data_IF_936893075674
#
_entry.id   IF_936893075674
#
_cell.length_a   1.000
_cell.length_b   1.000
_cell.length_c   1.000
_cell.angle_alpha   90.00
_cell.angle_beta   90.00
_cell.angle_gamma   90.00
#
_symmetry.space_group_name_H-M   'P 1'
#
loop_
_entity.id
_entity.type
_entity.pdbx_description
1 polymer ?
#
# COMPACT_ATOMS: atom_id res chain seq x y z
N UNK A 1 -21.80 5.31 -6.50
CA UNK A 1 -22.78 6.29 -7.61
C UNK A 1 -22.66 5.76 -8.66
N UNK A 2 -21.77 5.59 -9.49
CA UNK A 2 -21.61 5.31 -10.93
C UNK A 2 -21.96 3.85 -11.20
N UNK A 3 -22.40 2.73 -10.51
CA UNK A 3 -23.16 1.53 -10.39
C UNK A 3 -24.69 1.84 -10.06
N UNK A 4 -25.22 2.70 -10.06
CA UNK A 4 -26.39 3.00 -9.77
C UNK A 4 -27.25 2.54 -8.04
N UNK A 5 -25.73 1.38 -7.07
CA UNK A 5 -26.12 1.09 -6.01
C UNK A 5 -26.77 1.95 -5.08
N UNK A 6 -26.26 3.50 -5.18
CA UNK A 6 -26.69 4.26 -4.56
C UNK A 6 -27.76 4.94 -4.39
N UNK A 7 -28.63 5.48 -4.15
CA UNK A 7 -30.00 6.33 -3.82
C UNK A 7 -29.10 7.99 -4.12
N UNK A 8 -30.12 8.83 -5.27
CA UNK A 8 -29.88 9.93 -5.65
C UNK A 8 -31.00 10.92 -5.01
N UNK A 9 -31.14 10.58 -4.06
CA UNK A 9 -32.29 11.29 -3.31
C UNK A 9 -32.10 12.97 -2.51
N UNK A 10 -32.47 13.49 -2.86
CA UNK A 10 -31.36 15.28 -2.51
C UNK A 10 -31.26 15.43 -0.79
N UNK A 11 -32.38 14.62 -0.20
CA UNK A 11 -31.92 14.92 1.31
C UNK A 11 -31.05 13.64 1.63
N UNK A 12 -30.33 12.51 0.71
CA UNK A 12 -29.46 11.85 1.59
C UNK A 12 -27.92 12.00 2.00
N UNK A 13 -27.66 12.05 3.03
CA UNK A 13 -26.53 12.27 3.51
C UNK A 13 -26.61 11.18 4.59
N UNK A 14 -25.79 10.02 4.26
CA UNK A 14 -25.29 8.60 4.90
C UNK A 14 -23.51 8.62 5.16
N UNK A 15 -22.77 8.15 5.59
CA UNK A 15 -21.95 7.39 5.09
C UNK A 15 -22.16 6.47 4.16
N UNK A 16 -21.20 5.93 3.28
CA UNK A 16 -20.81 4.82 2.84
C UNK A 16 -19.29 4.29 3.17
N UNK A 17 -19.61 3.20 3.37
CA UNK A 17 -18.78 2.25 3.89
C UNK A 17 -18.30 1.20 2.98
N UNK A 18 -17.16 0.39 2.97
CA UNK A 18 -16.62 -0.54 2.02
C UNK A 18 -15.86 -1.23 3.02
N UNK A 19 -15.83 -2.85 3.04
CA UNK A 19 -14.62 -2.97 3.59
C UNK A 19 -13.73 -4.07 2.64
N UNK A 20 -12.84 -3.71 2.35
CA UNK A 20 -12.57 -5.22 1.56
C UNK A 20 -11.06 -5.65 2.36
N UNK A 21 -11.62 -7.22 1.77
CA UNK A 21 -10.45 -8.11 2.35
C UNK A 21 -9.90 -9.01 1.49
N UNK A 22 -8.47 -9.17 1.26
CA UNK A 22 -7.78 -9.74 0.54
C UNK A 22 -6.54 -10.39 0.74
N UNK A 23 -6.94 -11.97 0.75
CA UNK A 23 -5.95 -12.88 1.06
C UNK A 23 -5.36 -13.85 0.35
N UNK A 24 -4.06 -13.52 -0.03
CA UNK A 24 -3.17 -14.52 -0.69
C UNK A 24 -1.94 -15.31 0.05
N UNK A 25 -2.35 -16.49 -0.10
CA UNK A 25 -1.48 -17.89 0.71
C UNK A 25 -1.24 -18.93 -0.26
N UNK A 26 0.00 -19.19 -0.04
CA UNK A 26 1.19 -20.27 -0.94
C UNK A 26 2.20 -20.51 -0.50
N UNK A 27 2.20 -21.74 -0.11
CA UNK A 27 3.17 -23.04 0.58
C UNK A 27 3.68 -23.90 -0.80
N UNK A 28 5.24 -24.32 -1.05
CA UNK A 28 5.65 -25.30 -1.70
C UNK A 28 6.78 -25.89 -1.17
N UNK A 29 6.82 -27.04 -0.85
CA UNK A 29 7.84 -28.11 -0.74
C UNK A 29 8.39 -28.69 -1.97
N UNK A 30 9.36 -28.66 -1.97
CA UNK A 30 10.58 -28.93 -3.09
C UNK A 30 11.48 -29.90 -2.92
N UNK A 31 11.37 -31.33 -2.86
CA UNK A 31 12.56 -32.50 -2.48
C UNK A 31 13.32 -32.56 -4.21
N UNK A 32 14.58 -31.81 -4.54
CA UNK A 32 14.94 -31.66 -5.72
C UNK A 32 15.78 -33.29 -5.69
N UNK A 33 16.56 -33.21 -4.27
CA UNK A 33 17.45 -34.35 -4.28
C UNK A 33 17.33 -34.87 -2.64
N UNK A 34 17.34 -36.27 -2.65
CA UNK A 34 17.49 -36.66 -1.12
C UNK A 34 17.50 -36.00 0.25
N UNK A 35 18.71 -35.46 -0.23
CA UNK A 35 19.67 -34.73 0.61
C UNK A 35 19.11 -33.14 0.44
N UNK A 36 18.40 -32.56 -0.40
CA UNK A 36 18.19 -31.23 -0.77
C UNK A 36 16.88 -30.64 -0.98
N UNK A 37 16.45 -29.97 0.20
CA UNK A 37 14.77 -29.80 0.42
C UNK A 37 14.42 -27.95 0.31
N UNK A 38 13.81 -28.13 -0.50
CA UNK A 38 13.41 -26.22 -0.80
C UNK A 38 12.21 -26.63 -0.21
N UNK A 39 11.55 -25.61 0.68
CA UNK A 39 10.61 -24.77 1.68
C UNK A 39 10.34 -22.97 1.03
N UNK A 40 9.13 -23.13 0.10
CA UNK A 40 8.64 -21.84 0.18
C UNK A 40 7.44 -20.90 0.87
N UNK A 41 7.26 -20.25 0.94
CA UNK A 41 5.81 -19.84 1.80
C UNK A 41 5.92 -18.56 1.18
N UNK A 42 5.01 -18.20 0.97
CA UNK A 42 4.22 -16.77 0.54
C UNK A 42 3.07 -16.21 1.47
N UNK A 43 2.71 -15.13 1.89
CA UNK A 43 1.69 -14.99 2.71
C UNK A 43 1.65 -13.60 2.11
N UNK A 44 0.08 -12.85 2.00
CA UNK A 44 0.06 -11.75 1.43
C UNK A 44 -1.62 -11.30 2.13
N UNK A 45 -1.82 -10.66 3.35
CA UNK A 45 -2.84 -10.18 3.74
C UNK A 45 -3.34 -8.51 3.62
N UNK A 46 -4.29 -8.11 3.36
CA UNK A 46 -4.98 -6.61 3.28
C UNK A 46 -6.73 -6.73 3.67
N UNK A 47 -6.20 -5.66 4.09
CA UNK A 47 -7.68 -5.21 5.01
C UNK A 47 -7.89 -3.93 4.64
N UNK A 48 -8.90 -2.92 4.19
CA UNK A 48 -9.31 -2.02 4.11
C UNK A 48 -10.81 -1.41 4.54
N UNK A 49 -10.95 -0.89 5.15
CA UNK A 49 -12.23 -0.14 5.38
C UNK A 49 -12.04 1.28 4.97
N UNK A 50 -12.87 1.80 4.01
CA UNK A 50 -12.74 3.33 3.49
C UNK A 50 -14.23 3.46 3.92
N UNK A 51 -13.78 4.33 4.32
CA UNK A 51 -15.76 5.55 4.55
C UNK A 51 -15.30 6.87 3.75
N UNK A 52 -16.41 7.11 3.27
CA UNK A 52 -16.65 8.33 2.57
C UNK A 52 -18.29 8.58 2.71
N UNK A 53 -18.31 9.84 3.23
CA UNK A 53 -19.63 10.89 3.01
C UNK A 53 -20.16 11.01 1.50
N UNK A 54 -21.10 10.84 0.82
CA UNK A 54 -21.38 11.45 -0.01
C UNK A 54 -23.02 12.37 0.42
N UNK A 55 -22.53 13.47 0.03
CA UNK A 55 -24.23 14.49 -0.40
C UNK A 55 -24.91 14.59 -1.95
N UNK A 56 -26.04 14.68 -2.02
CA UNK A 56 -26.03 14.57 -3.16
C UNK A 56 -27.01 16.27 -3.54
N UNK A 57 -26.00 17.07 -4.35
CA UNK A 57 -26.88 18.21 -5.10
C UNK A 57 -26.92 18.37 -6.46
N UNK A 58 -28.38 18.66 -6.74
CA UNK A 58 -28.92 18.95 -7.87
C UNK A 58 -28.63 17.18 -8.81
N UNK A 59 -28.78 16.03 -7.93
CA UNK A 59 -28.82 14.93 -8.89
C UNK A 59 -27.64 14.41 -8.96
N UNK A 60 -26.20 15.02 -8.47
CA UNK A 60 -24.84 14.95 -8.41
C UNK A 60 -24.32 14.30 -7.16
N UNK A 61 -23.50 13.21 -6.98
CA UNK A 61 -22.81 12.62 -5.99
C UNK A 61 -21.56 13.61 -5.75
N UNK A 62 -21.35 14.08 -4.75
CA UNK A 62 -20.31 15.31 -4.32
C UNK A 62 -19.54 13.99 -3.13
N UNK A 63 -18.58 13.58 -3.16
CA UNK A 63 -18.00 12.72 -2.20
C UNK A 63 -16.90 14.17 -1.10
N UNK A 64 -17.22 13.43 -0.19
CA UNK A 64 -16.71 14.14 1.32
C UNK A 64 -16.10 13.40 2.10
N UNK A 65 -14.80 14.05 2.17
CA UNK A 65 -13.93 13.71 3.34
C UNK A 65 -12.95 12.06 3.54
N UNK A 66 -13.34 11.85 1.98
CA UNK A 66 -12.83 10.13 2.01
C UNK A 66 -11.45 9.77 2.93
N UNK A 67 -11.77 9.04 4.02
CA UNK A 67 -11.11 7.87 4.57
C UNK A 67 -10.81 6.53 4.60
N UNK A 68 -9.71 6.01 4.75
CA UNK A 68 -9.26 4.98 4.92
C UNK A 68 -8.13 4.35 5.72
N UNK A 69 -8.88 3.04 6.34
CA UNK A 69 -8.10 2.82 7.53
C UNK A 69 -7.84 1.17 7.59
N UNK A 70 -6.55 0.14 7.31
CA UNK A 70 -6.44 -0.73 7.40
C UNK A 70 -5.37 -1.78 7.78
N UNK A 71 -5.10 -2.62 7.58
CA UNK A 71 -4.15 -4.30 7.75
C UNK A 71 -3.31 -3.76 6.77
N UNK A 72 -2.17 -4.19 6.68
CA UNK A 72 -1.27 -4.92 5.22
C UNK A 72 -0.64 -5.78 6.38
N UNK A 73 -0.42 -6.79 5.78
CA UNK A 73 0.70 -8.21 5.80
C UNK A 73 1.43 -8.32 4.19
N UNK A 74 2.47 -9.08 4.73
CA UNK A 74 3.25 -9.57 3.10
C UNK A 74 4.15 -10.01 3.35
N UNK A 75 4.80 -11.13 2.93
CA UNK A 75 5.84 -11.85 2.80
C UNK A 75 6.69 -10.83 1.91
N UNK A 76 8.37 -10.26 2.10
CA UNK A 76 8.92 -9.37 1.41
C UNK A 76 10.54 -10.21 1.52
N UNK A 77 11.38 -9.91 0.52
CA UNK A 77 12.44 -9.74 0.90
C UNK A 77 13.32 -8.64 0.59
N UNK A 78 13.70 -7.92 1.87
CA UNK A 78 14.93 -7.07 2.07
C UNK A 78 16.22 -7.21 1.60
N UNK A 79 16.58 -7.58 0.75
CA UNK A 79 17.80 -7.93 0.62
C UNK A 79 18.85 -6.64 0.42
N UNK A 80 18.31 -5.85 -0.56
CA UNK A 80 18.44 -4.28 -0.55
C UNK A 80 19.12 -3.77 0.68
N UNK A 81 17.95 -3.80 1.80
CA UNK A 81 18.43 -2.84 2.81
C UNK A 81 18.64 -3.41 3.85
N UNK A 82 19.04 -4.82 4.27
CA UNK A 82 19.21 -5.45 5.00
C UNK A 82 20.09 -5.59 5.55
N UNK A 83 21.36 -4.93 4.27
CA UNK A 83 22.89 -4.50 4.85
C UNK A 83 22.98 -3.28 4.28
N UNK A 84 21.95 -2.20 4.01
CA UNK A 84 22.25 -0.89 4.60
C UNK A 84 22.65 -0.32 5.96
N UNK A 85 23.89 0.59 6.16
CA UNK A 85 24.53 1.15 7.41
C UNK A 85 22.99 1.97 8.23
N UNK A 86 22.94 1.61 9.36
CA UNK A 86 21.89 2.23 10.37
C UNK A 86 22.66 2.54 11.35
N UNK A 87 22.57 3.78 12.26
CA UNK A 87 22.88 4.12 13.44
C UNK A 87 22.09 4.34 14.27
N UNK A 88 21.90 4.61 15.63
CA UNK A 88 20.94 4.70 16.80
C UNK A 88 20.53 6.60 16.72
N UNK A 89 20.71 7.23 15.46
CA UNK A 89 19.93 8.18 14.90
C UNK A 89 18.61 8.48 13.80
N UNK A 90 19.49 6.94 12.24
CA UNK A 90 18.88 7.62 11.65
C UNK A 90 18.92 6.01 10.72
N UNK A 91 18.21 6.00 9.81
CA UNK A 91 18.37 4.47 8.55
C UNK A 91 18.24 5.48 7.57
N UNK A 92 18.83 5.42 6.36
CA UNK A 92 18.72 6.00 5.01
C UNK A 92 17.58 5.36 4.15
N UNK A 93 17.46 4.02 4.69
CA UNK A 93 15.96 3.34 3.88
C UNK A 93 15.19 4.21 4.54
N UNK A 94 14.66 4.69 6.07
CA UNK A 94 13.70 5.54 6.64
C UNK A 94 13.86 6.98 6.01
N UNK A 95 14.55 7.52 5.89
CA UNK A 95 14.79 8.63 5.60
C UNK A 95 14.18 8.25 3.31
N UNK A 96 14.26 7.54 2.97
CA UNK A 96 13.84 7.24 1.74
C UNK A 96 12.42 7.23 1.89
N UNK A 97 12.15 6.29 3.04
CA UNK A 97 9.99 6.29 3.22
C UNK A 97 9.60 7.56 3.71
N UNK A 98 10.36 8.03 4.15
CA UNK A 98 9.63 9.64 4.44
C UNK A 98 9.81 10.65 3.91
N UNK A 99 10.60 10.55 2.69
CA UNK A 99 10.76 11.65 1.29
C UNK A 99 9.96 11.15 0.31
N UNK A 100 9.97 9.79 -0.01
CA UNK A 100 8.96 8.94 -0.89
C UNK A 100 7.43 9.22 -0.58
N UNK A 101 7.26 9.28 0.45
CA UNK A 101 5.72 9.71 0.71
C UNK A 101 4.84 10.67 -0.15
N UNK A 102 5.75 11.80 0.25
CA UNK A 102 4.95 12.80 -0.55
C UNK A 102 4.89 12.73 -2.54
N UNK A 103 5.86 12.00 -2.86
CA UNK A 103 6.00 11.45 -4.42
C UNK A 103 4.58 11.19 -4.49
N UNK A 104 4.56 9.97 -3.57
CA UNK A 104 3.20 9.05 -3.17
C UNK A 104 1.90 9.68 -3.54
N UNK A 105 1.78 10.33 -2.62
CA UNK A 105 0.90 11.31 -2.31
C UNK A 105 0.16 12.22 -3.31
N UNK A 106 0.76 12.59 -4.26
CA UNK A 106 1.29 13.62 -5.20
C UNK A 106 0.41 12.39 -6.11
N UNK A 107 1.29 11.75 -7.07
CA UNK A 107 0.69 10.49 -7.97
C UNK A 107 -0.71 9.84 -7.78
N UNK A 108 -0.87 9.77 -6.17
CA UNK A 108 -2.69 9.31 -5.97
C UNK A 108 -3.81 10.16 -6.19
N UNK A 109 -2.72 11.62 -5.97
CA UNK A 109 -3.65 12.79 -6.21
C UNK A 109 -4.39 12.81 -6.99
N UNK A 110 -3.04 12.89 -8.46
CA UNK A 110 -3.31 12.91 -9.81
C UNK A 110 -3.75 12.54 -10.43
N UNK A 111 -4.03 10.52 -9.99
CA UNK A 111 -4.86 9.63 -10.22
C UNK A 111 -6.29 10.00 -10.30
N UNK A 112 -6.96 10.67 -8.88
CA UNK A 112 -8.48 11.42 -8.67
C UNK A 112 -8.26 12.30 -9.69
N UNK A 113 -7.63 13.12 -10.27
CA UNK A 113 -8.19 14.50 -10.93
C UNK A 113 -7.69 15.69 -9.95
N UNK A 114 -7.01 15.16 -8.56
CA UNK A 114 -6.65 16.32 -7.79
C UNK A 114 -5.46 17.22 -8.58
N UNK A 115 -5.80 18.46 -8.67
CA UNK A 115 -4.98 19.58 -9.20
C UNK A 115 -3.54 19.49 -8.56
N UNK A 116 -2.42 19.12 -8.16
CA UNK A 116 -1.48 18.98 -7.08
C UNK A 116 -0.35 20.48 -7.11
N UNK A 117 -1.11 20.96 -8.23
CA UNK A 117 -0.24 22.49 -8.51
C UNK A 117 -1.36 24.12 -7.71
N UNK A 118 -2.33 23.17 -7.34
CA UNK A 118 -3.48 24.35 -6.20
C UNK A 118 -2.63 24.28 -5.13
N UNK A 119 -2.78 25.10 -4.38
CA UNK A 119 -1.95 25.27 -3.27
C UNK A 119 -3.04 25.39 -2.71
N UNK A 120 -4.49 25.08 -2.79
CA UNK A 120 -5.72 25.06 -1.80
C UNK A 120 -6.07 23.80 -1.69
N UNK A 121 -5.43 23.32 -2.93
CA UNK A 121 -5.78 21.26 -2.57
C UNK A 121 -4.65 20.63 -1.67
N UNK A 122 -4.10 21.64 -0.94
CA UNK A 122 -2.60 20.92 0.09
C UNK A 122 -3.17 21.34 1.48
N UNK A 123 -2.77 20.61 2.33
CA UNK A 123 -2.53 20.13 3.90
C UNK A 123 -1.19 21.61 4.29
N UNK A 124 -1.15 21.96 5.35
CA UNK A 124 -0.42 22.48 6.07
C UNK A 124 1.08 21.88 5.81
N UNK A 125 1.49 20.99 5.59
CA UNK A 125 2.67 20.12 5.16
C UNK A 125 2.77 19.85 4.11
N UNK A 126 2.18 20.61 3.01
CA UNK A 126 1.95 20.45 1.71
C UNK A 126 1.69 18.98 0.92
N UNK A 127 1.12 18.26 1.83
CA UNK A 127 0.12 16.76 0.99
C UNK A 127 -1.07 17.33 0.09
N UNK A 128 -1.11 16.94 -0.44
CA UNK A 128 -2.61 16.86 -1.51
C UNK A 128 -4.01 16.36 -0.44
N UNK A 129 -4.87 17.14 -0.39
CA UNK A 129 -6.00 16.43 0.16
C UNK A 129 -6.17 15.37 -0.12
N UNK A 130 -6.75 14.58 1.56
CA UNK A 130 -7.07 13.60 1.18
C UNK A 130 -5.96 12.41 1.37
N UNK A 131 -4.69 12.39 1.19
CA UNK A 131 -3.45 12.37 0.96
C UNK A 131 -2.01 12.59 1.92
N UNK A 132 -2.88 12.49 3.16
CA UNK A 132 -1.67 13.48 4.20
C UNK A 132 -0.91 12.39 4.25
N UNK A 133 0.17 12.64 5.12
CA UNK A 133 1.41 11.62 5.09
C UNK A 133 1.00 10.64 6.22
N UNK A 134 0.60 10.53 7.12
CA UNK A 134 -0.45 9.95 7.51
C UNK A 134 -1.55 8.59 6.80
N UNK A 135 -1.77 8.52 6.00
CA UNK A 135 -2.62 7.92 4.81
C UNK A 135 -1.99 6.28 4.81
N UNK A 136 -3.03 5.64 5.06
CA UNK A 136 -2.30 4.50 4.20
C UNK A 136 -1.60 4.01 3.37
N UNK A 137 -2.76 4.68 2.33
CA UNK A 137 -2.80 4.39 0.81
C UNK A 137 -1.04 5.11 0.36
N UNK A 138 -0.74 6.34 1.29
CA UNK A 138 0.71 7.15 0.70
C UNK A 138 1.71 5.70 1.54
N UNK A 139 1.59 5.67 2.56
CA UNK A 139 2.43 4.41 3.83
C UNK A 139 2.94 3.59 3.24
N UNK A 140 2.10 2.56 2.26
CA UNK A 140 2.39 1.51 2.02
C UNK A 140 3.37 1.69 0.64
N UNK A 141 3.08 2.35 0.11
CA UNK A 141 3.88 2.11 -1.75
C UNK A 141 4.82 3.03 -1.35
N UNK A 142 5.44 3.72 -0.42
CA UNK A 142 6.44 4.24 0.23
C UNK A 142 7.26 3.68 0.72
N UNK A 143 6.62 3.10 1.58
CA UNK A 143 7.57 1.95 2.56
C UNK A 143 7.90 0.94 1.44
N UNK A 144 7.33 0.36 0.30
CA UNK A 144 7.97 -0.72 -0.25
C UNK A 144 8.96 -0.17 -1.56
N UNK A 145 8.61 0.95 -1.56
CA UNK A 145 9.57 1.55 -2.89
C UNK A 145 11.40 1.89 -1.77
N UNK A 146 10.69 2.56 -0.47
CA UNK A 146 12.30 2.67 -0.08
C UNK A 146 13.15 1.15 0.76
N UNK A 147 12.49 0.50 1.25
CA UNK A 147 12.68 -1.26 1.50
C UNK A 147 13.31 -2.13 0.61
N UNK A 148 12.50 -2.01 -0.53
CA UNK A 148 12.49 -2.55 -1.58
C UNK A 148 13.58 -1.95 -2.83
N UNK A 149 14.40 -0.85 -2.08
CA UNK A 149 15.17 -0.30 -3.27
C UNK A 149 14.69 -0.44 -4.34
N UNK A 150 13.19 0.38 -4.48
CA UNK A 150 12.83 0.72 -5.84
C UNK A 150 12.41 2.56 -5.64
N UNK A 151 11.99 3.14 -7.01
CA UNK A 151 11.46 4.22 -7.19
C UNK A 151 10.02 4.62 -6.76
N UNK A 152 9.92 5.58 -5.84
CA UNK A 152 8.60 6.38 -5.59
C UNK A 152 7.65 6.75 -6.88
N UNK A 153 8.26 7.29 -7.43
CA UNK A 153 7.77 7.74 -8.93
C UNK A 153 7.15 6.34 -10.18
N UNK A 154 7.76 5.12 -9.91
CA UNK A 154 7.54 3.94 -10.43
C UNK A 154 6.69 3.01 -9.89
N UNK A 155 6.62 3.15 -8.01
CA UNK A 155 6.42 2.08 -7.41
C UNK A 155 4.60 1.93 -7.65
N UNK A 156 4.09 0.98 -7.70
CA UNK A 156 3.00 0.77 -7.92
C UNK A 156 1.73 0.66 -6.51
N UNK A 157 1.01 1.85 -7.48
CA UNK A 157 -0.07 2.29 -5.81
C UNK A 157 -1.20 1.62 -5.58
N UNK A 158 -1.26 0.34 -6.64
CA UNK A 158 -2.33 -0.60 -5.93
C UNK A 158 -1.43 -1.34 -5.25
N UNK A 159 -1.45 -1.95 -3.79
CA UNK A 159 -1.25 -2.62 -3.12
C UNK A 159 -1.08 -4.37 -3.50
N UNK A 160 -1.73 -5.05 -4.65
CA UNK A 160 -2.40 -6.16 -4.89
C UNK A 160 -1.84 -6.09 -6.33
N UNK A 161 -0.94 -5.16 -7.03
CA UNK A 161 -0.39 -5.27 -8.07
C UNK A 161 1.10 -5.23 -8.44
N UNK A 162 1.29 -6.10 -6.92
CA UNK A 162 3.04 -6.28 -6.76
C UNK A 162 3.07 -7.48 -6.50
N UNK A 163 3.73 -8.31 -7.31
CA UNK A 163 3.72 -9.18 -7.21
C UNK A 163 4.52 -9.94 -5.50
N UNK A 164 3.88 -10.41 -4.60
CA UNK A 164 4.77 -10.59 -3.41
C UNK A 164 5.97 -11.79 -3.35
N UNK A 165 7.30 -11.72 -3.10
CA UNK A 165 8.33 -12.28 -3.16
C UNK A 165 7.87 -13.34 -1.89
N UNK A 166 7.85 -14.99 -2.19
CA UNK A 166 7.99 -15.90 -1.60
C UNK A 166 9.19 -16.17 -0.12
N UNK A 167 9.39 -15.86 1.05
CA UNK A 167 10.06 -16.55 1.80
C UNK A 167 10.57 -17.86 1.51
N UNK A 168 11.82 -18.52 1.85
CA UNK A 168 12.36 -19.27 1.05
C UNK A 168 13.43 -19.93 2.12
N UNK A 169 13.29 -21.47 2.69
CA UNK A 169 14.37 -21.87 3.49
C UNK A 169 14.47 -23.20 2.79
N UNK A 170 15.88 -23.10 2.68
CA UNK A 170 16.86 -24.38 2.16
C UNK A 170 17.57 -25.16 2.81
N UNK A 171 17.14 -26.31 2.99
CA UNK A 171 17.84 -27.41 4.03
C UNK A 171 18.57 -28.48 3.42
N UNK A 172 20.35 -28.39 3.37
CA UNK A 172 21.01 -29.21 2.70
C UNK A 172 21.54 -30.29 3.61
N UNK A 173 21.22 -31.67 3.59
CA UNK A 173 21.82 -32.70 4.91
C UNK A 173 23.05 -33.40 4.05
N UNK A 174 23.73 -33.65 3.01
CA UNK A 174 24.73 -33.83 2.39
C UNK A 174 26.14 -33.92 3.18
N UNK A 175 26.05 -32.83 3.92
CA UNK A 175 27.05 -32.65 4.64
C UNK A 175 27.52 -33.20 5.57
N UNK A 176 26.79 -34.28 6.26
CA UNK A 176 26.55 -35.21 7.56
C UNK A 176 26.67 -36.55 7.27
N UNK A 177 27.33 -36.79 6.00
CA UNK A 177 27.28 -38.81 5.47
C UNK A 177 28.87 -38.13 5.63
#
# INVERSE_FOLDING_TARGET
AKNGWLTNYPDFNQNFTQVTNKLLKATANIDLFPDLKIDLSLDRAFSENSSEQYDVTNGVYNPRSPFSTGIFSISAVLIKTSFSASDEFGSAAFDDFRSNRLTVANRLASQRGIDINNPSNRDAEGFPLGYGKNNQAVLLPAFLAAYSGGDASNVSLGIFRNFPIPNWAVKYNGLMR
#
